data_IF_409993865084
#
_entry.id   IF_409993865084
#
_cell.length_a   1.000
_cell.length_b   1.000
_cell.length_c   1.000
_cell.angle_alpha   90.00
_cell.angle_beta   90.00
_cell.angle_gamma   90.00
#
_symmetry.space_group_name_H-M   'P 1'
#
loop_
_entity.id
_entity.type
_entity.pdbx_description
1 polymer ?
#
# COMPACT_ATOMS: atom_id res chain seq x y z
N UNK A 1 -13.39 6.63 42.56
CA UNK A 1 -12.86 6.35 41.33
C UNK A 1 -14.13 7.39 39.82
N UNK A 2 -14.26 8.56 39.93
CA UNK A 2 -14.79 9.13 38.25
C UNK A 2 -14.31 8.84 37.26
N UNK A 3 -15.06 7.96 36.95
CA UNK A 3 -14.63 7.63 34.98
C UNK A 3 -14.67 8.55 34.20
N UNK A 4 -14.03 8.74 33.44
CA UNK A 4 -14.30 10.41 32.65
C UNK A 4 -15.05 9.61 31.77
N UNK A 5 -16.57 10.00 31.04
CA UNK A 5 -17.27 8.66 29.88
C UNK A 5 -16.52 9.89 28.69
N UNK A 6 -16.18 8.96 27.72
CA UNK A 6 -15.61 9.73 26.54
C UNK A 6 -16.81 9.97 25.60
N UNK A 7 -17.20 10.75 25.15
CA UNK A 7 -18.42 11.64 23.75
C UNK A 7 -18.60 10.70 23.07
N UNK A 8 -19.83 10.23 22.42
CA UNK A 8 -19.76 8.59 22.06
C UNK A 8 -19.98 9.10 20.25
N UNK A 9 -19.97 10.30 19.97
CA UNK A 9 -19.72 10.77 18.55
C UNK A 9 -19.11 12.26 18.51
N UNK A 10 -18.74 12.89 17.54
CA UNK A 10 -18.08 13.73 17.04
C UNK A 10 -19.67 14.88 17.38
N UNK A 11 -19.71 16.16 17.45
CA UNK A 11 -21.07 17.22 17.77
C UNK A 11 -21.15 17.16 15.98
N UNK A 12 -22.88 17.34 15.39
CA UNK A 12 -23.05 17.74 14.38
C UNK A 12 -22.61 19.51 14.01
N UNK A 13 -21.77 20.11 13.19
CA UNK A 13 -21.57 21.14 12.69
C UNK A 13 -22.46 21.30 11.55
N UNK A 14 -23.28 20.80 10.85
CA UNK A 14 -24.29 21.43 9.84
C UNK A 14 -25.63 21.57 10.54
N UNK A 15 -26.28 22.70 9.88
CA UNK A 15 -27.99 22.90 10.02
C UNK A 15 -28.46 21.68 8.79
N UNK A 16 -29.78 21.25 9.34
CA UNK A 16 -30.64 21.08 10.70
C UNK A 16 -29.68 20.49 11.34
N UNK A 17 -30.07 20.98 12.79
CA UNK A 17 -29.37 20.10 13.91
C UNK A 17 -30.17 19.95 15.19
N UNK A 18 -30.10 19.00 16.21
CA UNK A 18 -30.81 18.80 17.74
C UNK A 18 -30.06 19.25 18.23
N UNK A 19 -30.22 20.61 19.05
CA UNK A 19 -29.39 20.61 20.25
C UNK A 19 -29.85 20.21 21.47
N UNK A 20 -28.85 19.35 22.19
CA UNK A 20 -28.96 18.67 23.56
C UNK A 20 -28.39 19.13 24.40
N UNK A 21 -29.55 19.58 25.83
CA UNK A 21 -28.98 20.25 26.80
C UNK A 21 -29.42 18.69 28.13
N UNK A 22 -28.49 18.99 28.80
CA UNK A 22 -28.22 18.28 29.96
C UNK A 22 -27.45 18.57 31.23
N UNK A 23 -27.53 18.37 32.20
CA UNK A 23 -26.05 18.18 33.10
C UNK A 23 -24.93 17.44 33.07
N UNK A 24 -23.92 17.99 33.09
CA UNK A 24 -22.75 16.78 32.90
C UNK A 24 -22.57 15.59 33.78
N UNK A 25 -23.36 15.72 35.00
CA UNK A 25 -23.66 14.39 35.59
C UNK A 25 -24.37 13.51 35.21
N UNK A 26 -25.07 13.76 34.26
CA UNK A 26 -26.19 12.51 33.66
C UNK A 26 -25.37 11.83 32.43
N UNK A 27 -23.84 12.28 32.06
CA UNK A 27 -23.59 11.72 31.10
C UNK A 27 -23.95 10.05 30.54
N UNK A 28 -23.87 9.61 32.01
CA UNK A 28 -24.00 7.94 31.57
C UNK A 28 -25.13 7.60 31.77
N UNK A 29 -26.17 8.39 31.72
CA UNK A 29 -27.66 8.21 31.08
C UNK A 29 -28.01 8.92 29.77
N UNK A 30 -27.39 9.80 29.38
CA UNK A 30 -27.46 10.69 28.37
C UNK A 30 -26.75 10.62 27.21
N UNK A 31 -25.73 9.57 27.08
CA UNK A 31 -24.86 9.30 26.15
C UNK A 31 -25.66 7.84 25.21
N UNK A 32 -25.61 6.94 26.28
CA UNK A 32 -26.64 6.07 25.21
C UNK A 32 -27.89 6.56 24.39
N UNK A 33 -28.57 7.28 25.16
CA UNK A 33 -29.66 8.06 24.39
C UNK A 33 -29.53 8.87 23.27
N UNK A 34 -28.28 9.51 23.08
CA UNK A 34 -28.39 10.10 22.42
C UNK A 34 -27.40 9.75 20.71
N UNK A 35 -26.47 8.46 21.50
CA UNK A 35 -25.80 7.49 20.45
C UNK A 35 -27.13 6.95 19.71
N UNK A 36 -28.36 6.13 20.53
CA UNK A 36 -29.09 5.92 19.60
C UNK A 36 -29.97 6.63 18.68
N UNK A 37 -29.87 7.91 18.94
CA UNK A 37 -30.49 9.00 18.42
C UNK A 37 -29.53 9.07 16.98
N UNK A 38 -28.23 9.14 17.02
CA UNK A 38 -27.14 9.56 16.10
C UNK A 38 -26.79 8.43 14.76
N UNK A 39 -27.45 7.16 15.70
CA UNK A 39 -27.40 5.83 14.92
C UNK A 39 -28.18 5.89 14.25
N UNK A 40 -29.89 6.61 14.50
CA UNK A 40 -31.62 6.25 13.40
C UNK A 40 -31.05 7.34 13.18
N UNK A 41 -30.00 8.41 12.66
CA UNK A 41 -29.90 9.69 12.00
C UNK A 41 -30.36 11.02 12.30
N UNK A 42 -30.18 11.40 13.17
CA UNK A 42 -30.84 12.50 14.35
C UNK A 42 -29.23 12.96 14.00
N UNK A 43 -28.96 14.60 13.53
CA UNK A 43 -27.76 15.49 13.28
C UNK A 43 -27.76 16.19 15.17
N UNK A 44 -26.79 15.76 15.79
CA UNK A 44 -27.05 16.22 16.84
C UNK A 44 -25.66 16.65 17.24
N UNK A 45 -26.17 17.74 18.19
CA UNK A 45 -25.10 18.96 18.65
C UNK A 45 -25.04 18.77 20.15
N UNK A 46 -24.10 18.86 21.12
CA UNK A 46 -23.96 18.51 22.61
C UNK A 46 -22.79 19.19 23.22
N UNK A 47 -22.11 18.83 24.26
CA UNK A 47 -21.47 19.26 24.95
C UNK A 47 -20.09 18.99 24.55
N UNK A 48 -19.76 18.01 23.45
CA UNK A 48 -18.40 17.85 22.63
C UNK A 48 -18.20 18.98 21.74
N UNK A 49 -19.22 19.33 21.06
CA UNK A 49 -19.35 20.77 19.98
C UNK A 49 -18.54 22.07 20.63
N UNK A 50 -17.72 22.22 21.38
CA UNK A 50 -17.67 23.33 21.98
C UNK A 50 -16.21 23.61 21.86
N UNK A 51 -15.75 24.77 20.90
CA UNK A 51 -13.84 24.35 20.72
C UNK A 51 -13.23 24.89 22.00
N UNK A 52 -12.10 24.54 22.71
CA UNK A 52 -11.06 24.42 24.14
C UNK A 52 -11.40 26.01 24.03
N UNK A 53 -11.07 26.87 22.76
CA UNK A 53 -10.42 28.74 22.61
C UNK A 53 -11.81 29.41 22.50
N UNK A 54 -13.40 28.91 22.42
CA UNK A 54 -14.17 29.58 22.20
C UNK A 54 -15.03 30.61 23.14
N UNK A 55 -15.13 31.51 22.65
CA UNK A 55 -16.47 32.13 24.16
C UNK A 55 -17.49 31.10 24.49
N UNK A 56 -17.42 30.22 25.44
CA UNK A 56 -18.25 29.66 25.87
C UNK A 56 -19.77 29.83 25.39
N UNK A 57 -20.39 31.11 26.51
CA UNK A 57 -21.61 31.51 26.12
C UNK A 57 -22.14 31.84 24.69
N UNK A 58 -21.10 32.51 23.70
CA UNK A 58 -21.30 32.92 22.58
C UNK A 58 -21.64 31.92 21.82
N UNK A 59 -20.79 31.13 21.92
CA UNK A 59 -21.07 29.41 20.93
C UNK A 59 -22.26 28.63 21.06
N UNK A 60 -23.18 28.47 22.76
CA UNK A 60 -23.92 28.04 22.90
C UNK A 60 -25.24 28.80 22.99
N UNK A 61 -25.04 29.92 22.68
CA UNK A 61 -26.32 30.83 22.39
C UNK A 61 -26.57 31.04 20.92
N UNK A 62 -24.98 31.34 20.21
CA UNK A 62 -25.71 30.79 18.27
C UNK A 62 -26.25 29.27 18.40
N UNK A 63 -25.42 28.28 18.59
CA UNK A 63 -26.06 26.78 18.34
C UNK A 63 -27.27 26.73 18.90
N UNK A 64 -28.11 27.06 19.82
CA UNK A 64 -29.65 27.22 20.35
C UNK A 64 -30.25 28.20 19.25
N UNK A 65 -29.76 29.72 19.16
CA UNK A 65 -30.25 29.98 17.76
C UNK A 65 -30.78 29.36 16.78
N UNK A 66 -29.66 28.41 16.23
CA UNK A 66 -29.14 27.62 14.98
C UNK A 66 -29.79 26.14 14.39
N UNK A 67 -30.08 26.06 15.94
CA UNK A 67 -30.92 24.42 16.01
C UNK A 67 -32.63 24.48 15.55
N UNK A 68 -32.99 23.05 15.33
CA UNK A 68 -34.28 23.06 14.65
C UNK A 68 -34.77 22.31 15.97
N UNK A 69 -34.36 21.96 16.59
CA UNK A 69 -35.08 21.35 17.91
C UNK A 69 -34.23 21.22 19.10
N UNK A 70 -34.68 21.68 19.88
CA UNK A 70 -33.82 22.00 21.69
C UNK A 70 -34.78 20.85 22.48
N UNK A 71 -33.86 19.49 22.47
CA UNK A 71 -33.81 18.37 23.39
C UNK A 71 -33.36 18.61 24.50
N UNK A 72 -34.03 18.73 25.78
CA UNK A 72 -33.51 18.86 27.11
C UNK A 72 -33.69 17.93 28.18
N UNK A 73 -32.25 17.00 28.79
CA UNK A 73 -32.86 16.30 29.63
C UNK A 73 -33.21 16.65 31.05
N UNK A 74 -34.05 15.91 31.49
CA UNK A 74 -34.47 17.25 33.25
C UNK A 74 -34.08 16.01 34.04
N UNK A 75 -33.30 15.83 35.05
CA UNK A 75 -33.33 15.56 36.43
C UNK A 75 -32.78 16.75 36.99
N UNK A 76 -33.07 15.90 38.38
CA UNK A 76 -32.65 16.91 39.35
C UNK A 76 -30.94 17.22 39.77
N UNK A 77 -30.06 16.68 38.83
CA UNK A 77 -28.81 17.91 38.25
C UNK A 77 -29.10 18.95 37.42
N UNK A 78 -30.18 18.47 36.35
CA UNK A 78 -29.97 19.60 35.34
C UNK A 78 -31.16 21.22 36.13
N UNK A 79 -31.93 20.75 36.82
CA UNK A 79 -32.61 21.78 37.31
C UNK A 79 -31.79 22.60 38.37
N UNK A 80 -30.74 22.43 38.76
CA UNK A 80 -29.97 22.82 39.61
C UNK A 80 -28.93 23.52 39.07
N UNK A 81 -28.32 23.17 37.47
CA UNK A 81 -27.39 23.77 36.81
C UNK A 81 -27.40 24.88 36.53
N UNK A 82 -27.31 25.95 36.76
CA UNK A 82 -27.54 27.38 36.16
C UNK A 82 -27.07 27.31 34.63
N UNK A 83 -26.42 26.87 34.18
CA UNK A 83 -26.32 26.69 32.75
C UNK A 83 -26.81 26.04 32.01
N UNK A 84 -27.80 24.75 32.47
CA UNK A 84 -28.82 24.12 31.65
C UNK A 84 -30.43 25.30 31.65
N UNK A 85 -30.50 25.46 32.99
CA UNK A 85 -31.31 26.54 32.73
C UNK A 85 -31.63 27.92 32.30
N UNK A 86 -30.35 28.71 31.76
CA UNK A 86 -30.35 29.42 30.97
C UNK A 86 -30.30 29.20 29.59
N UNK A 87 -29.96 27.72 29.31
CA UNK A 87 -29.85 27.24 27.81
C UNK A 87 -31.59 27.09 27.61
N UNK A 88 -32.61 26.40 28.68
CA UNK A 88 -33.83 26.35 28.69
C UNK A 88 -34.55 27.63 28.77
N UNK A 89 -34.26 29.11 29.18
CA UNK A 89 -34.79 29.92 29.27
C UNK A 89 -34.54 31.00 27.83
N UNK A 90 -33.49 30.72 27.47
CA UNK A 90 -33.44 31.22 25.93
C UNK A 90 -34.12 30.00 24.16
N UNK A 91 -34.20 28.59 24.69
CA UNK A 91 -34.82 27.92 23.67
C UNK A 91 -36.54 28.42 24.07
N UNK A 92 -36.90 28.40 24.98
CA UNK A 92 -38.22 28.98 25.55
C UNK A 92 -38.83 29.79 24.66
N UNK A 93 -38.16 31.00 24.82
CA UNK A 93 -38.46 32.17 24.50
C UNK A 93 -38.66 31.88 22.63
N UNK A 94 -37.69 30.86 22.09
CA UNK A 94 -37.52 30.02 20.64
C UNK A 94 -38.95 29.72 20.32
N UNK A 95 -39.11 29.29 20.97
CA UNK A 95 -40.08 27.41 21.16
C UNK A 95 -41.54 28.32 20.78
N UNK A 96 -42.14 29.60 21.73
CA UNK A 96 -43.11 30.32 21.82
C UNK A 96 -43.04 30.96 20.79
N UNK A 97 -41.70 31.60 19.83
CA UNK A 97 -42.12 31.92 18.73
C UNK A 97 -42.07 31.46 17.86
N UNK A 98 -42.75 29.92 17.63
CA UNK A 98 -42.59 28.83 16.96
C UNK A 98 -41.37 28.92 15.79
N UNK A 99 -40.09 29.11 16.41
CA UNK A 99 -38.99 28.81 15.62
C UNK A 99 -38.41 27.55 15.79
N UNK A 100 -38.81 27.18 17.04
CA UNK A 100 -38.00 25.51 17.08
C UNK A 100 -38.87 24.34 17.93
N UNK A 101 -38.64 23.57 17.69
CA UNK A 101 -39.29 22.37 18.63
C UNK A 101 -38.68 22.34 20.12
N UNK A 102 -38.81 22.20 21.31
CA UNK A 102 -38.77 22.04 22.26
C UNK A 102 -39.27 20.76 22.89
N UNK A 103 -38.61 19.96 23.63
CA UNK A 103 -38.74 18.24 23.40
C UNK A 103 -37.85 18.00 25.20
N UNK A 104 -38.19 18.64 26.29
CA UNK A 104 -38.05 17.78 27.60
C UNK A 104 -38.26 16.89 27.73
N UNK A 105 -37.14 15.56 28.17
CA UNK A 105 -37.05 14.29 28.92
C UNK A 105 -36.65 14.67 30.12
N UNK A 106 -37.57 13.68 30.90
CA UNK A 106 -37.22 13.50 32.49
C UNK A 106 -36.53 11.69 32.47
N UNK A 107 -35.64 11.71 32.99
CA UNK A 107 -34.52 10.93 32.82
C UNK A 107 -34.69 9.96 34.57
N UNK A 108 -35.40 10.83 35.23
CA UNK A 108 -35.62 10.30 36.37
C UNK A 108 -36.95 11.34 37.49
N UNK A 109 -37.25 11.01 38.51
CA UNK A 109 -38.49 11.57 38.51
C UNK A 109 -38.05 13.21 39.60
N UNK A 110 -38.58 14.51 39.19
CA UNK A 110 -37.84 15.62 39.62
C UNK A 110 -38.71 16.34 39.52
N UNK A 111 -38.59 17.85 40.63
CA UNK A 111 -39.83 18.01 40.88
C UNK A 111 -38.92 19.54 40.40
N UNK A 112 -39.68 20.26 39.53
CA UNK A 112 -39.33 21.23 39.05
C UNK A 112 -39.20 22.52 39.77
N UNK A 113 -38.02 23.28 39.73
CA UNK A 113 -38.48 25.26 40.37
C UNK A 113 -39.66 26.10 39.92
N UNK A 114 -39.69 26.54 41.05
CA UNK A 114 -41.06 27.19 40.65
C UNK A 114 -40.95 28.23 39.47
N UNK A 115 -39.49 29.06 38.90
CA UNK A 115 -39.04 29.34 37.61
C UNK A 115 -39.22 27.94 36.49
N UNK A 116 -38.84 27.25 36.41
CA UNK A 116 -39.10 25.66 35.70
C UNK A 116 -40.83 25.67 35.48
N UNK A 117 -41.52 25.76 36.66
CA UNK A 117 -42.79 25.29 36.62
C UNK A 117 -43.26 26.31 35.48
N UNK A 118 -43.15 27.25 36.10
CA UNK A 118 -43.66 28.40 35.00
C UNK A 118 -43.22 28.30 33.24
N UNK A 119 -42.10 28.13 33.26
CA UNK A 119 -41.38 28.17 32.16
C UNK A 119 -41.63 26.99 30.93
N UNK A 120 -41.76 25.73 31.69
CA UNK A 120 -42.14 24.57 30.59
C UNK A 120 -42.74 23.67 31.20
N UNK A 121 -43.68 24.29 31.87
CA UNK A 121 -44.66 23.09 32.85
C UNK A 121 -46.12 22.59 31.84
N UNK A 122 -45.97 23.38 30.82
CA UNK A 122 -47.40 23.79 29.60
C UNK A 122 -46.48 22.55 28.35
N UNK A 123 -45.60 22.35 28.53
CA UNK A 123 -44.77 22.10 26.81
C UNK A 123 -45.01 20.71 27.29
N UNK A 124 -45.29 19.67 26.29
CA UNK A 124 -44.92 17.96 25.75
C UNK A 124 -43.60 17.26 26.37
N UNK A 125 -43.63 16.59 27.57
CA UNK A 125 -42.13 15.97 27.47
C UNK A 125 -42.66 14.35 27.51
N UNK A 126 -41.13 13.61 27.51
CA UNK A 126 -41.54 11.95 27.71
C UNK A 126 -40.67 11.85 28.75
N UNK A 127 -41.91 11.34 29.24
CA UNK A 127 -41.44 10.99 31.07
C UNK A 127 -40.82 9.45 31.05
N UNK A 128 -39.34 9.46 30.65
CA UNK A 128 -38.53 8.37 30.61
C UNK A 128 -38.63 7.61 31.43
N UNK A 129 -38.78 7.95 32.80
CA UNK A 129 -38.89 7.19 33.99
C UNK A 129 -40.05 6.49 34.35
N UNK A 130 -41.12 6.64 33.41
CA UNK A 130 -42.42 6.34 33.98
C UNK A 130 -42.58 5.09 32.83
N UNK A 131 -42.17 4.82 32.11
CA UNK A 131 -42.09 3.83 30.26
C UNK A 131 -40.71 3.13 30.43
N UNK A 132 -41.33 1.74 29.68
CA UNK A 132 -40.17 0.80 29.83
C UNK A 132 -39.31 1.74 28.01
N UNK A 133 -38.13 1.14 28.11
CA UNK A 133 -37.23 1.31 27.13
C UNK A 133 -37.42 1.64 25.29
N UNK A 134 -38.15 0.22 25.29
CA UNK A 134 -38.97 0.34 23.49
C UNK A 134 -39.89 1.13 23.22
N UNK A 135 -40.54 1.62 24.42
CA UNK A 135 -41.97 2.87 24.55
C UNK A 135 -41.15 3.87 24.56
N UNK A 136 -40.60 4.46 25.34
CA UNK A 136 -39.16 5.00 24.90
C UNK A 136 -38.73 5.62 23.63
N UNK A 137 -37.68 5.05 23.36
CA UNK A 137 -37.48 4.87 21.97
C UNK A 137 -38.74 5.10 20.55
N UNK A 138 -39.34 4.44 21.00
CA UNK A 138 -40.41 4.63 19.64
C UNK A 138 -41.11 6.02 19.61
N UNK A 139 -41.41 6.40 21.00
CA UNK A 139 -42.08 8.20 21.65
C UNK A 139 -41.30 8.90 20.72
N UNK A 140 -39.84 8.65 20.60
CA UNK A 140 -38.49 9.72 21.21
C UNK A 140 -38.12 9.73 19.45
N UNK A 141 -37.99 8.68 18.98
CA UNK A 141 -38.05 8.81 17.21
C UNK A 141 -39.06 8.95 16.72
N UNK A 142 -40.37 9.00 16.84
CA UNK A 142 -41.29 9.42 16.15
C UNK A 142 -41.23 11.48 16.38
N UNK A 143 -40.28 11.82 17.39
CA UNK A 143 -40.24 13.59 17.40
C UNK A 143 -39.49 13.96 16.14
N UNK A 144 -38.84 12.95 15.58
CA UNK A 144 -37.86 13.60 14.60
C UNK A 144 -37.91 12.56 13.38
N UNK A 145 -39.24 12.46 12.90
CA UNK A 145 -39.87 11.51 11.71
C UNK A 145 -39.10 12.63 10.51
N UNK A 146 -39.67 13.92 10.81
CA UNK A 146 -39.45 14.96 9.56
C UNK A 146 -37.58 15.13 9.47
N UNK A 147 -37.09 14.66 10.56
CA UNK A 147 -34.95 14.74 10.05
C UNK A 147 -34.81 13.45 9.78
N UNK A 148 -35.65 12.55 9.31
CA UNK A 148 -34.56 11.37 8.50
C UNK A 148 -34.86 11.16 7.16
N UNK A 149 -35.10 12.40 6.97
CA UNK A 149 -35.14 12.36 5.14
C UNK A 149 -33.67 12.99 4.72
N UNK A 150 -32.80 13.38 6.26
CA UNK A 150 -32.03 13.92 5.54
C UNK A 150 -31.01 12.91 5.85
N UNK A 151 -29.93 13.16 4.14
CA UNK A 151 -28.94 11.99 4.13
C UNK A 151 -27.63 11.99 5.31
N UNK A 152 -27.24 13.06 6.31
CA UNK A 152 -26.27 13.41 6.65
C UNK A 152 -25.83 12.11 7.86
N UNK A 153 -26.77 10.85 8.51
CA UNK A 153 -26.26 10.41 9.29
C UNK A 153 -25.62 8.99 8.79
N UNK A 154 -25.86 8.96 7.25
CA UNK A 154 -25.51 7.89 6.53
C UNK A 154 -24.21 7.74 5.96
N UNK A 155 -24.68 9.65 5.90
CA UNK A 155 -22.70 10.40 5.45
C UNK A 155 -21.82 9.99 6.55
N UNK A 156 -22.41 10.17 7.35
CA UNK A 156 -21.69 9.88 8.39
C UNK A 156 -20.90 8.57 9.27
N UNK A 157 -21.83 7.84 8.98
CA UNK A 157 -21.19 6.77 8.64
C UNK A 157 -20.47 5.86 8.15
N UNK A 158 -20.47 6.18 7.00
CA UNK A 158 -19.92 6.34 5.23
C UNK A 158 -18.40 6.99 5.91
N UNK A 159 -18.41 8.09 6.31
CA UNK A 159 -17.12 9.10 6.76
C UNK A 159 -16.18 7.72 7.16
N UNK A 160 -17.29 7.20 8.77
CA UNK A 160 -15.95 6.58 9.87
C UNK A 160 -15.67 5.03 8.77
N UNK A 161 -16.95 4.14 8.48
CA UNK A 161 -16.49 3.22 7.74
C UNK A 161 -15.28 3.19 6.55
N UNK A 162 -15.07 4.29 6.10
CA UNK A 162 -13.72 5.01 5.20
C UNK A 162 -12.56 4.81 6.07
N UNK A 163 -12.68 6.15 6.70
CA UNK A 163 -11.41 6.27 8.16
C UNK A 163 -11.06 5.06 8.76
N UNK A 164 -12.04 4.54 8.82
CA UNK A 164 -11.52 3.14 9.93
C UNK A 164 -11.69 2.10 9.89
N UNK A 165 -12.11 1.72 8.61
CA UNK A 165 -11.97 -0.06 8.26
C UNK A 165 -11.49 0.21 6.55
N UNK A 166 -11.92 1.27 5.63
CA UNK A 166 -11.71 0.82 4.12
C UNK A 166 -10.01 1.40 4.17
N UNK A 167 -9.86 2.62 4.67
CA UNK A 167 -8.58 3.11 4.25
C UNK A 167 -7.29 2.24 4.93
N UNK A 168 -7.19 1.71 6.21
CA UNK A 168 -6.27 1.00 6.66
C UNK A 168 -6.28 -0.45 6.07
N UNK A 169 -7.37 -0.85 5.44
CA UNK A 169 -7.48 -2.51 4.45
C UNK A 169 -6.53 -2.33 3.80
N UNK A 170 -7.20 -0.19 3.03
CA UNK A 170 -6.52 -0.60 1.51
C UNK A 170 -4.63 -0.46 1.78
N UNK A 171 -3.89 0.13 2.37
CA UNK A 171 -2.97 0.55 3.17
C UNK A 171 -2.07 -0.28 3.45
N UNK A 172 -2.91 -1.46 4.19
CA UNK A 172 -2.29 -2.78 4.53
C UNK A 172 -1.96 -3.31 3.29
N UNK A 173 -2.98 -3.79 2.24
CA UNK A 173 -2.92 -4.43 1.25
C UNK A 173 -1.57 -3.95 0.14
N UNK A 174 -1.48 -2.79 0.31
CA UNK A 174 -0.61 -2.11 -0.36
C UNK A 174 0.44 -2.38 0.12
N UNK A 175 1.05 -2.55 1.46
CA UNK A 175 2.20 -2.74 2.00
C UNK A 175 2.73 -4.12 2.18
N UNK A 176 1.57 -5.49 1.81
CA UNK A 176 1.63 -6.99 1.42
C UNK A 176 1.69 -6.65 -0.23
N UNK A 177 2.20 -5.84 -0.85
CA UNK A 177 2.32 -5.66 -2.47
C UNK A 177 0.70 -6.57 -3.64
N UNK A 178 0.03 -6.62 -2.89
CA UNK A 178 -1.71 -6.76 -3.53
C UNK A 178 -1.96 -5.68 -3.79
N UNK A 179 -1.83 -5.45 -5.39
CA UNK A 179 -1.77 -3.96 -5.66
C UNK A 179 -2.87 -4.40 -6.67
N UNK A 180 -3.59 -5.35 -7.10
CA UNK A 180 -5.23 -5.91 -7.11
C UNK A 180 -6.01 -5.87 -5.77
N UNK A 181 -5.71 -6.47 -4.89
CA UNK A 181 -6.56 -5.99 -4.22
C UNK A 181 -6.89 -4.87 -3.15
N UNK A 182 -5.84 -3.94 -3.42
CA UNK A 182 -5.71 -2.46 -2.79
C UNK A 182 -6.10 -1.51 -3.81
N UNK A 183 -6.14 -1.86 -5.23
CA UNK A 183 -7.28 -1.26 -6.31
C UNK A 183 -9.17 -1.25 -6.06
N UNK A 184 -9.24 -2.58 -5.49
CA UNK A 184 -10.69 -2.74 -5.52
C UNK A 184 -10.94 -2.19 -4.29
N UNK A 185 -10.36 -2.00 -3.39
CA UNK A 185 -10.99 -1.69 -2.11
C UNK A 185 -10.46 0.27 -2.26
N UNK A 186 -9.84 0.69 -3.37
CA UNK A 186 -10.17 2.22 -3.10
C UNK A 186 -10.75 2.56 -4.52
N UNK A 187 -11.15 1.42 -4.94
CA UNK A 187 -12.54 1.91 -5.72
C UNK A 187 -13.67 1.98 -5.36
N UNK A 188 -14.16 1.40 -4.05
CA UNK A 188 -15.17 1.17 -3.15
C UNK A 188 -14.93 2.46 -2.55
N UNK A 189 -14.30 3.35 -2.22
CA UNK A 189 -13.48 4.06 -1.38
C UNK A 189 -14.01 5.78 -2.16
N UNK A 190 -13.73 5.68 -3.48
CA UNK A 190 -14.10 6.60 -4.63
C UNK A 190 -15.42 6.08 -4.79
N UNK A 191 -16.13 5.20 -5.27
CA UNK A 191 -17.30 5.45 -5.32
C UNK A 191 -18.48 6.09 -4.62
N UNK A 192 -18.20 5.34 -3.31
CA UNK A 192 -18.55 6.00 -2.30
C UNK A 192 -18.83 7.57 -1.49
N UNK A 193 -17.55 8.10 -1.95
CA UNK A 193 -17.29 9.41 -1.89
C UNK A 193 -17.45 10.01 -3.16
N UNK A 194 -17.93 9.44 -4.18
CA UNK A 194 -18.85 10.02 -5.42
C UNK A 194 -20.28 10.30 -5.11
N UNK A 195 -20.83 9.18 -4.23
CA UNK A 195 -22.29 9.04 -4.10
C UNK A 195 -22.72 10.25 -3.22
N UNK A 196 -21.98 10.31 -1.94
CA UNK A 196 -21.86 11.36 -0.85
C UNK A 196 -21.08 13.01 -1.61
N UNK A 197 -20.79 12.96 -2.76
CA UNK A 197 -19.97 14.00 -3.15
C UNK A 197 -18.81 14.81 -2.43
N UNK A 198 -17.76 13.95 -1.98
CA UNK A 198 -16.56 14.11 -1.25
C UNK A 198 -15.48 14.23 -1.90
N UNK A 199 -15.06 15.48 -2.40
CA UNK A 199 -14.16 15.96 -3.45
C UNK A 199 -12.77 15.05 -2.98
N UNK A 200 -12.55 15.58 -2.14
CA UNK A 200 -11.19 15.42 -1.12
C UNK A 200 -10.77 13.84 -1.08
N UNK A 201 -11.79 12.81 -0.44
CA UNK A 201 -11.98 11.46 -0.70
C UNK A 201 -11.81 10.94 -2.17
N UNK A 202 -12.38 11.54 -2.96
CA UNK A 202 -12.25 10.81 -4.40
C UNK A 202 -10.94 11.32 -4.75
N UNK A 203 -10.44 12.56 -4.92
CA UNK A 203 -9.48 12.75 -5.26
C UNK A 203 -7.71 11.60 -4.49
N UNK A 204 -8.23 11.48 -3.47
CA UNK A 204 -7.16 10.52 -3.37
C UNK A 204 -7.02 9.11 -3.30
N UNK A 205 -8.46 9.13 -3.18
CA UNK A 205 -8.78 7.52 -3.76
C UNK A 205 -8.31 7.24 -5.33
N UNK A 206 -8.82 8.61 -5.93
CA UNK A 206 -7.80 8.17 -7.40
C UNK A 206 -6.30 8.33 -7.73
N UNK A 207 -5.93 9.45 -7.00
CA UNK A 207 -4.20 8.94 -6.62
C UNK A 207 -4.11 7.51 -6.24
N UNK A 208 -4.26 7.31 -5.25
CA UNK A 208 -3.42 5.76 -4.81
C UNK A 208 -4.13 4.93 -5.88
N UNK A 209 -5.33 4.83 -6.22
CA UNK A 209 -5.52 4.04 -7.91
C UNK A 209 -4.65 3.90 -8.97
N UNK A 210 -3.71 4.76 -8.96
CA UNK A 210 -3.17 5.55 -9.93
C UNK A 210 -1.46 4.73 -9.47
N UNK A 211 -1.06 5.27 -8.57
CA UNK A 211 0.03 4.40 -7.63
C UNK A 211 -0.24 3.06 -7.47
N UNK A 212 -1.34 2.50 -7.24
CA UNK A 212 -1.27 0.77 -7.04
C UNK A 212 -0.90 0.27 -8.84
N UNK A 213 -1.78 0.78 -9.45
CA UNK A 213 -1.27 0.50 -11.00
C UNK A 213 -0.18 0.50 -11.43
N UNK A 214 0.80 1.67 -11.17
CA UNK A 214 1.86 1.94 -11.33
C UNK A 214 2.77 0.75 -11.28
N UNK A 215 2.50 0.48 -9.75
CA UNK A 215 3.59 -0.54 -9.27
C UNK A 215 3.14 -1.92 -9.26
N UNK A 216 2.09 -2.17 -9.72
CA UNK A 216 0.89 -3.66 -10.46
C UNK A 216 2.21 -3.87 -11.43
N UNK A 217 2.14 -2.57 -12.42
CA UNK A 217 2.45 -2.83 -13.92
C UNK A 217 4.50 -2.81 -13.89
N UNK A 218 4.65 -2.21 -12.77
CA UNK A 218 6.25 -2.79 -12.30
C UNK A 218 6.69 -3.92 -11.74
N UNK A 219 5.72 -4.62 -11.31
CA UNK A 219 6.20 -5.77 -11.17
C UNK A 219 6.06 -7.10 -11.82
N UNK A 220 4.54 -6.90 -12.79
CA UNK A 220 4.67 -7.67 -13.88
C UNK A 220 5.44 -7.58 -14.30
N UNK A 221 6.22 -6.54 -15.00
CA UNK A 221 7.69 -6.19 -15.79
C UNK A 221 8.68 -6.95 -15.29
N UNK A 222 8.82 -6.45 -14.22
CA UNK A 222 10.09 -7.97 -13.54
C UNK A 222 9.82 -8.86 -13.25
N UNK A 223 8.69 -9.23 -13.34
CA UNK A 223 7.94 -11.35 -13.38
C UNK A 223 8.71 -11.19 -14.58
N UNK A 224 8.10 -10.86 -15.69
CA UNK A 224 8.02 -11.01 -17.46
C UNK A 224 9.80 -10.91 -17.24
N UNK A 225 10.26 -10.03 -17.23
CA UNK A 225 11.93 -10.04 -17.54
C UNK A 225 12.55 -10.84 -16.79
N UNK A 226 12.44 -11.42 -15.07
CA UNK A 226 12.94 -12.44 -14.53
C UNK A 226 12.61 -13.92 -15.70
N UNK A 227 11.52 -14.05 -15.82
CA UNK A 227 10.86 -15.32 -17.15
C UNK A 227 11.87 -15.31 -18.27
N UNK A 228 12.00 -14.02 -19.01
CA UNK A 228 12.58 -13.75 -20.46
C UNK A 228 14.17 -14.31 -19.79
N UNK A 229 15.08 -14.27 -18.88
CA UNK A 229 16.36 -14.50 -18.81
C UNK A 229 15.85 -15.84 -18.30
N UNK A 230 15.45 -16.29 -17.47
CA UNK A 230 15.30 -17.78 -17.21
C UNK A 230 15.16 -18.71 -18.15
N UNK A 231 13.72 -18.47 -19.20
CA UNK A 231 13.44 -19.55 -19.63
C UNK A 231 14.09 -19.43 -21.37
N UNK A 232 14.72 -18.25 -21.70
CA UNK A 232 15.37 -17.82 -22.80
C UNK A 232 16.90 -17.70 -22.80
N UNK A 233 17.40 -16.43 -22.34
CA UNK A 233 18.89 -16.06 -22.15
C UNK A 233 19.46 -16.93 -21.47
N UNK A 234 19.68 -17.37 -20.37
CA UNK A 234 19.73 -18.28 -19.70
C UNK A 234 20.35 -19.62 -20.79
N UNK A 235 19.30 -20.63 -21.14
CA UNK A 235 19.30 -21.53 -22.39
C UNK A 235 20.12 -21.01 -23.54
N UNK A 236 20.29 -19.99 -23.78
CA UNK A 236 20.79 -19.73 -24.98
C UNK A 236 22.29 -19.44 -24.52
N UNK A 237 22.67 -18.82 -23.55
CA UNK A 237 23.69 -18.60 -23.26
C UNK A 237 24.73 -20.14 -23.14
N UNK A 238 24.43 -21.21 -22.36
CA UNK A 238 24.44 -22.46 -22.26
C UNK A 238 24.39 -23.32 -23.27
N UNK A 239 23.83 -22.86 -24.04
CA UNK A 239 23.92 -23.36 -25.67
C UNK A 239 25.14 -23.45 -26.15
N UNK A 240 25.23 -21.84 -26.64
CA UNK A 240 26.32 -21.14 -27.00
C UNK A 240 27.80 -21.53 -26.10
N UNK A 241 27.76 -21.85 -24.85
CA UNK A 241 29.09 -22.66 -24.16
C UNK A 241 29.32 -23.80 -24.62
N UNK A 242 28.17 -24.88 -24.88
CA UNK A 242 27.97 -25.95 -24.96
C UNK A 242 28.71 -26.33 -26.40
N UNK A 243 28.63 -25.46 -27.81
CA UNK A 243 29.02 -25.15 -29.17
C UNK A 243 30.34 -24.19 -28.69
N UNK A 244 31.16 -24.29 -27.65
CA UNK A 244 32.04 -23.82 -27.45
C UNK A 244 32.37 -22.08 -28.23
N UNK A 245 31.45 -21.27 -28.64
CA UNK A 245 31.11 -20.10 -29.15
C UNK A 245 31.32 -19.27 -27.67
N UNK A 246 32.38 -18.98 -27.13
CA UNK A 246 32.53 -18.35 -25.76
C UNK A 246 32.09 -17.08 -26.09
N UNK A 247 32.80 -16.04 -27.20
CA UNK A 247 32.12 -14.86 -27.64
C UNK A 247 30.76 -14.36 -27.35
N UNK A 248 30.19 -15.16 -28.45
CA UNK A 248 28.95 -15.22 -28.56
C UNK A 248 28.00 -15.28 -26.98
N UNK A 249 28.35 -16.57 -25.85
CA UNK A 249 28.00 -17.00 -24.66
C UNK A 249 28.39 -15.55 -23.98
N UNK A 250 29.71 -14.90 -23.91
CA UNK A 250 29.84 -13.66 -23.08
C UNK A 250 28.81 -12.82 -23.47
N UNK A 251 28.69 -12.64 -24.37
CA UNK A 251 27.75 -11.56 -24.87
C UNK A 251 26.25 -11.64 -24.49
N UNK A 252 25.95 -12.67 -24.45
CA UNK A 252 24.94 -13.15 -23.81
C UNK A 252 24.40 -12.76 -22.00
N UNK A 253 25.40 -13.47 -21.63
CA UNK A 253 25.68 -13.20 -19.92
C UNK A 253 25.97 -11.18 -20.11
N UNK A 254 26.86 -10.94 -20.67
CA UNK A 254 27.09 -9.48 -20.30
C UNK A 254 25.64 -8.91 -20.63
N UNK A 255 24.45 -9.22 -21.29
CA UNK A 255 23.60 -8.76 -21.50
C UNK A 255 22.23 -9.05 -20.63
N UNK A 256 22.52 -10.66 -19.83
CA UNK A 256 21.41 -11.20 -18.53
C UNK A 256 22.24 -10.16 -17.16
N UNK A 257 23.34 -9.82 -16.85
CA UNK A 257 23.94 -8.84 -15.87
C UNK A 257 23.17 -7.45 -15.66
N UNK A 258 23.57 -6.51 -17.13
CA UNK A 258 22.97 -5.97 -17.43
C UNK A 258 21.44 -5.45 -17.10
N UNK A 259 19.88 -6.51 -17.94
CA UNK A 259 19.21 -6.58 -17.96
C UNK A 259 18.66 -6.64 -15.41
N UNK A 260 19.69 -8.09 -14.96
CA UNK A 260 19.36 -7.78 -13.66
C UNK A 260 19.97 -6.91 -12.68
N UNK A 261 20.57 -5.90 -13.17
CA UNK A 261 21.63 -4.60 -12.75
C UNK A 261 20.01 -4.13 -12.54
N UNK A 262 19.73 -3.52 -13.64
CA UNK A 262 17.95 -2.66 -14.15
C UNK A 262 17.16 -2.88 -13.51
N UNK A 263 16.76 -4.32 -12.73
CA UNK A 263 15.68 -4.80 -12.37
C UNK A 263 16.38 -5.39 -11.18
N UNK A 264 17.08 -5.38 -10.75
CA UNK A 264 17.56 -5.44 -9.16
C UNK A 264 17.23 -7.56 -8.91
N UNK A 265 18.05 -8.05 -9.57
CA UNK A 265 17.85 -9.36 -9.67
C UNK A 265 19.17 -10.02 -9.06
N UNK A 266 19.36 -9.65 -7.47
CA UNK A 266 20.72 -9.94 -6.74
C UNK A 266 21.53 -11.41 -7.97
N UNK A 267 20.98 -12.13 -7.92
CA UNK A 267 21.14 -13.71 -7.41
C UNK A 267 21.32 -14.08 -9.08
N UNK A 268 20.53 -13.48 -10.11
CA UNK A 268 21.06 -13.83 -11.26
C UNK A 268 21.88 -13.23 -11.65
N UNK A 269 22.31 -11.77 -11.66
CA UNK A 269 23.43 -10.58 -11.65
C UNK A 269 24.75 -11.36 -10.88
N UNK A 270 24.65 -11.85 -10.04
CA UNK A 270 25.66 -13.09 -9.71
C UNK A 270 26.39 -14.43 -10.50
N UNK A 271 25.12 -14.87 -10.74
CA UNK A 271 24.84 -15.91 -11.72
C UNK A 271 25.47 -15.34 -13.01
N UNK A 272 25.25 -14.48 -13.54
CA UNK A 272 25.58 -14.15 -14.64
C UNK A 272 27.44 -13.47 -14.69
N UNK A 273 27.57 -12.95 -13.92
CA UNK A 273 29.14 -12.36 -13.63
C UNK A 273 29.94 -13.34 -13.26
N UNK A 274 29.84 -15.07 -12.71
CA UNK A 274 30.61 -15.64 -12.55
C UNK A 274 30.86 -16.67 -13.80
N UNK A 275 29.45 -17.02 -14.60
CA UNK A 275 29.34 -17.65 -16.06
C UNK A 275 30.03 -16.49 -16.80
N UNK A 276 29.55 -15.39 -16.92
CA UNK A 276 30.54 -14.50 -17.84
C UNK A 276 32.09 -14.46 -17.86
N UNK A 277 32.45 -14.29 -16.37
CA UNK A 277 33.86 -14.68 -16.02
C UNK A 277 34.90 -15.67 -16.41
N UNK A 278 33.72 -17.09 -16.73
CA UNK A 278 34.02 -18.52 -17.09
C UNK A 278 34.01 -18.38 -18.18
N UNK A 279 33.33 -17.66 -19.44
CA UNK A 279 33.45 -17.74 -20.64
C UNK A 279 34.77 -16.97 -21.07
N UNK A 280 35.05 -15.80 -20.53
CA UNK A 280 36.16 -14.70 -20.70
C UNK A 280 37.61 -15.57 -20.63
N UNK A 281 37.59 -16.66 -20.21
CA UNK A 281 38.77 -16.83 -19.49
C UNK A 281 38.94 -18.33 -20.53
N UNK A 282 38.21 -18.51 -20.75
CA UNK A 282 37.94 -19.78 -21.70
C UNK A 282 38.14 -19.35 -23.37
N UNK A 283 37.39 -17.80 -23.70
CA UNK A 283 37.38 -17.34 -24.71
C UNK A 283 39.19 -16.58 -24.94
N UNK A 284 40.07 -16.35 -24.10
CA UNK A 284 41.09 -16.18 -24.12
C UNK A 284 42.15 -16.79 -24.13
N UNK A 285 41.65 -18.19 -23.31
CA UNK A 285 42.78 -19.24 -23.78
C UNK A 285 42.52 -19.98 -25.39
N UNK A 286 41.60 -20.21 -25.88
CA UNK A 286 40.96 -20.58 -27.31
C UNK A 286 42.00 -19.49 -28.07
N UNK A 287 41.86 -18.11 -27.95
CA UNK A 287 42.92 -16.82 -29.13
C UNK A 287 44.16 -17.65 -28.69
N UNK A 288 44.13 -17.55 -27.39
CA UNK A 288 46.01 -17.61 -27.42
C UNK A 288 46.34 -18.49 -28.01
N UNK A 289 45.85 -19.88 -27.84
CA UNK A 289 46.04 -21.77 -28.66
C UNK A 289 45.36 -21.18 -30.22
N UNK A 290 44.86 -20.54 -30.81
CA UNK A 290 44.97 -20.36 -32.10
C UNK A 290 46.23 -19.55 -32.32
N UNK A 291 46.60 -18.28 -32.19
CA UNK A 291 47.52 -17.36 -32.28
C UNK A 291 49.19 -18.33 -32.39
N UNK A 292 49.24 -19.81 -31.09
CA UNK A 292 50.42 -19.92 -31.16
C UNK A 292 50.28 -21.18 -32.50
N UNK A 293 49.34 -21.95 -32.61
CA UNK A 293 49.59 -22.61 -34.38
C UNK A 293 49.38 -21.85 -35.23
N UNK A 294 48.78 -20.79 -35.29
CA UNK A 294 49.32 -19.87 -35.76
C UNK A 294 50.98 -19.32 -36.07
N UNK A 295 51.76 -19.16 -35.40
CA UNK A 295 53.00 -18.60 -35.55
C UNK A 295 53.84 -19.81 -35.71
N UNK A 296 53.20 -21.03 -35.28
CA UNK A 296 53.89 -22.26 -35.29
C UNK A 296 53.51 -22.20 -37.36
N UNK A 297 52.32 -22.76 -37.82
CA UNK A 297 52.35 -22.53 -39.24
C UNK A 297 53.17 -21.43 -40.35
N UNK A 298 53.09 -20.24 -39.93
CA UNK A 298 54.48 -19.04 -40.54
C UNK A 298 55.66 -20.03 -40.22
N UNK A 299 56.15 -20.28 -39.58
CA UNK A 299 57.89 -20.46 -38.53
C UNK A 299 57.54 -21.77 -40.16
N UNK A 300 56.82 -22.54 -40.17
CA UNK A 300 57.11 -24.20 -41.13
C UNK A 300 56.52 -23.91 -42.87
N UNK A 301 55.91 -22.77 -42.82
CA UNK A 301 55.52 -22.37 -43.93
C UNK A 301 54.52 -23.62 -44.44
N UNK A 302 54.13 -24.20 -43.75
CA UNK A 302 52.91 -25.27 -44.08
C UNK A 302 51.64 -25.30 -42.83
N UNK A 303 50.29 -25.68 -43.37
CA UNK A 303 49.05 -25.44 -42.31
C UNK A 303 49.93 -26.96 -41.27
N UNK A 304 49.08 -26.63 -40.43
CA UNK A 304 49.16 -27.82 -39.16
C UNK A 304 47.70 -28.61 -39.21
N UNK A 305 46.48 -29.10 -40.00
CA UNK A 305 45.42 -29.83 -39.70
C UNK A 305 45.75 -30.64 -38.45
N UNK A 306 44.48 -30.63 -37.94
CA UNK A 306 44.02 -31.35 -37.05
C UNK A 306 43.76 -32.89 -37.38
N UNK A 307 44.58 -33.66 -36.03
CA UNK A 307 44.45 -35.13 -36.22
C UNK A 307 44.38 -35.68 -35.18
N UNK A 308 43.65 -36.73 -35.21
CA UNK A 308 43.11 -37.61 -34.20
C UNK A 308 44.07 -38.61 -33.70
N UNK A 309 45.37 -38.41 -34.01
CA UNK A 309 46.77 -38.93 -33.42
C UNK A 309 47.90 -38.80 -33.96
N UNK A 310 48.87 -38.63 -33.33
CA UNK A 310 49.91 -37.79 -33.50
C UNK A 310 51.30 -39.18 -33.67
N UNK A 311 51.75 -39.41 -34.92
CA UNK A 311 52.68 -40.66 -35.12
C UNK A 311 53.90 -40.42 -35.95
N UNK A 312 55.18 -40.90 -35.95
CA UNK A 312 56.12 -40.36 -36.39
C UNK A 312 56.37 -39.52 -37.60
N UNK A 313 55.75 -39.80 -38.40
CA UNK A 313 55.43 -39.03 -40.09
C UNK A 313 54.43 -37.84 -39.76
N UNK A 314 53.75 -37.97 -38.68
CA UNK A 314 52.69 -36.51 -38.73
C UNK A 314 52.94 -35.06 -38.64
N UNK A 315 52.24 -34.43 -39.69
CA UNK A 315 52.71 -33.04 -39.45
C UNK A 315 50.64 -32.48 -39.07
N UNK A 316 50.31 -31.92 -37.78
CA UNK A 316 49.44 -31.71 -37.92
C UNK A 316 49.32 -31.86 -36.33
N UNK A 317 48.35 -30.86 -35.75
CA UNK A 317 48.16 -31.03 -34.26
C UNK A 317 46.81 -31.71 -33.73
N UNK A 318 47.00 -32.11 -32.39
CA UNK A 318 46.07 -33.04 -32.01
C UNK A 318 44.81 -32.43 -30.64
N UNK A 319 43.96 -31.82 -30.60
CA UNK A 319 43.70 -30.75 -29.42
C UNK A 319 42.86 -32.29 -28.17
N UNK A 320 42.48 -32.18 -27.26
CA UNK A 320 41.42 -32.35 -25.99
C UNK A 320 40.85 -31.16 -25.60
N UNK A 321 39.73 -30.77 -26.28
CA UNK A 321 39.06 -29.52 -26.13
C UNK A 321 40.14 -28.52 -26.18
N UNK A 322 39.89 -27.42 -25.78
CA UNK A 322 40.77 -26.34 -25.93
C UNK A 322 42.14 -25.54 -26.21
N UNK A 323 43.16 -27.76 -25.18
CA UNK A 323 43.84 -27.74 -25.26
C UNK A 323 44.88 -28.35 -26.43
N UNK A 324 45.89 -28.03 -26.38
CA UNK A 324 46.97 -28.68 -27.46
C UNK A 324 48.06 -29.71 -26.47
N UNK A 325 47.19 -30.97 -26.93
CA UNK A 325 47.70 -32.47 -26.23
C UNK A 325 49.07 -32.92 -27.37
N UNK A 326 48.97 -32.17 -28.61
CA UNK A 326 50.37 -33.28 -29.65
C UNK A 326 49.88 -32.27 -30.47
N UNK A 327 51.32 -32.55 -30.87
CA UNK A 327 52.14 -31.70 -32.01
C UNK A 327 52.84 -32.50 -33.30
N UNK A 328 52.55 -32.89 -34.61
CA UNK A 328 53.53 -33.51 -35.24
C UNK A 328 54.36 -32.49 -36.20
N UNK A 329 55.36 -32.02 -36.63
CA UNK A 329 56.24 -31.27 -37.18
C UNK A 329 57.27 -32.03 -37.80
N UNK A 330 56.90 -33.40 -38.51
CA UNK A 330 57.79 -34.17 -39.21
C UNK A 330 58.47 -33.79 -40.40
N UNK A 331 59.63 -33.59 -40.54
CA UNK A 331 59.93 -33.15 -41.52
C UNK A 331 59.88 -31.91 -42.32
N UNK A 332 59.42 -30.52 -41.17
CA UNK A 332 59.13 -29.62 -41.24
C UNK A 332 59.84 -27.80 -41.75
N UNK A 333 61.47 -28.73 -41.53
CA UNK A 333 62.42 -27.29 -42.03
C UNK A 333 62.65 -26.93 -41.13
N UNK A 334 62.37 -26.81 -39.19
CA UNK A 334 62.22 -26.07 -38.17
C UNK A 334 64.09 -25.79 -38.43
N UNK A 335 63.89 -24.36 -38.10
CA UNK A 335 65.59 -24.29 -37.64
C UNK A 335 65.65 -23.86 -36.11
N UNK A 336 64.58 -23.38 -35.50
CA UNK A 336 64.50 -22.99 -34.12
C UNK A 336 62.81 -23.17 -33.97
N UNK A 337 62.14 -23.33 -32.99
CA UNK A 337 60.57 -22.86 -32.27
C UNK A 337 60.42 -21.61 -32.03
N UNK A 338 59.47 -20.59 -32.35
CA UNK A 338 58.75 -19.48 -31.88
C UNK A 338 58.46 -19.80 -30.39
N UNK A 339 58.69 -18.43 -29.66
CA UNK A 339 58.95 -18.25 -28.01
C UNK A 339 57.28 -18.55 -27.94
N UNK A 340 56.09 -18.65 -28.68
CA UNK A 340 55.02 -18.49 -28.28
C UNK A 340 54.92 -20.16 -27.79
N UNK A 341 55.58 -20.99 -28.85
CA UNK A 341 56.29 -22.25 -28.01
C UNK A 341 56.12 -22.57 -26.61
N UNK A 342 56.97 -21.86 -26.28
CA UNK A 342 56.81 -22.21 -24.60
C UNK A 342 55.45 -22.39 -23.42
N UNK A 343 54.25 -21.99 -24.17
CA UNK A 343 53.19 -21.63 -23.75
C UNK A 343 52.17 -22.52 -24.18
N UNK A 344 52.63 -23.55 -24.44
CA UNK A 344 52.04 -25.22 -24.76
C UNK A 344 52.24 -25.84 -23.36
N UNK A 345 51.66 -25.52 -22.56
CA UNK A 345 51.50 -25.89 -21.16
C UNK A 345 50.48 -27.75 -20.51
N UNK A 346 50.60 -28.05 -21.87
CA UNK A 346 49.47 -29.26 -21.63
C UNK A 346 49.92 -30.36 -23.11
N UNK A 347 51.16 -30.13 -23.53
CA UNK A 347 51.68 -31.09 -24.36
C UNK A 347 52.01 -32.35 -24.04
N UNK A 348 51.19 -33.18 -24.22
CA UNK A 348 51.73 -34.52 -24.07
C UNK A 348 52.91 -35.10 -24.96
N UNK A 349 52.69 -35.14 -26.36
CA UNK A 349 53.19 -35.90 -27.41
C UNK A 349 53.84 -34.72 -28.19
N UNK A 350 54.86 -34.52 -28.53
CA UNK A 350 55.93 -34.01 -29.81
C UNK A 350 56.66 -34.74 -30.58
N UNK A 351 56.49 -34.53 -32.14
CA UNK A 351 57.32 -35.16 -33.21
C UNK A 351 58.20 -34.06 -33.52
N UNK A 352 59.05 -34.27 -33.89
CA UNK A 352 60.12 -32.84 -34.23
C UNK A 352 61.04 -33.62 -35.06
N UNK A 353 61.12 -35.12 -35.69
CA UNK A 353 61.81 -35.78 -36.56
C UNK A 353 61.91 -35.12 -38.02
N UNK A 354 63.62 -35.25 -38.33
CA UNK A 354 64.24 -34.90 -39.46
C UNK A 354 63.94 -33.57 -39.65
N UNK A 355 63.69 -32.71 -38.74
CA UNK A 355 64.08 -31.46 -38.64
C UNK A 355 65.43 -31.33 -38.39
N UNK A 356 65.82 -29.36 -38.89
CA UNK A 356 67.43 -28.86 -38.38
C UNK A 356 67.36 -27.75 -37.60
N UNK A 357 66.97 -28.46 -36.42
CA UNK A 357 66.70 -27.57 -35.48
C UNK A 357 68.12 -27.63 -34.04
#
# INVERSE_FOLDING_TARGET
MNQEIEPPFEACVKKPFVFVSYAHKDKRHVYPIIKKLFDNGIPIWYDEGIPPSSKWLETIGKRISECTTFLVFISNNAINSENVKNEIAYAVERYYKREIKFLPIYIEETELTPELKITILRIQAIMKYKINERSFYKKLLNQFSDLKEMQYPKQIKEQQKIKNELIPKAEKTMQANNWKQAIEVWKEIKETASTYNWPDISRIATENINECKQQQQQQQQRIEKRKNIENELIPTAEKAMQANNWQHATNIWQKIKDIATDYGFSDIKQKALEQGNKCDKKFSIFQTTKNIIKDLEESIGKSLPEVEKIDYATVGVKFDGDKVIGLGLYKCGLKTLPDSFCDLKNLQKLILWNNKL
#
